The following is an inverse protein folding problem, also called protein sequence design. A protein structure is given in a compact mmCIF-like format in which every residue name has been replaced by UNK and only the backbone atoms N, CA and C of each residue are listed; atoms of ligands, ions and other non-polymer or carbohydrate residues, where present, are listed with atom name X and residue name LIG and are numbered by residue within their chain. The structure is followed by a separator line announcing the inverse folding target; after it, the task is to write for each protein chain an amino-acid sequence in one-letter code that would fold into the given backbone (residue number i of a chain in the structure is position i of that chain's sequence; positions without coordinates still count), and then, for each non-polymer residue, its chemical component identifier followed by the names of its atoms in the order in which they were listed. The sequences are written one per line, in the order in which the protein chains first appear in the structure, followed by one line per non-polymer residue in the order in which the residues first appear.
data_IF_827121674059
#
_entry.id   IF_827121674059
#
_cell.length_a   1.000
_cell.length_b   1.000
_cell.length_c   1.000
_cell.angle_alpha   90.00
_cell.angle_beta   90.00
_cell.angle_gamma   90.00
#
_symmetry.space_group_name_H-M   'P 1'
#
loop_
_entity.id
_entity.type
_entity.pdbx_description
1 polymer ?
#
# COMPACT_ATOMS: atom_id res chain seq x y z
N UNK A 1 15.02 -13.59 5.89
CA UNK A 1 15.72 -14.72 5.38
C UNK A 1 15.00 -15.28 4.70
N UNK A 2 15.19 -15.79 3.47
CA UNK A 2 14.08 -16.91 2.89
C UNK A 2 14.92 -17.97 3.35
N UNK A 3 13.73 -18.61 4.18
CA UNK A 3 14.14 -20.44 4.68
C UNK A 3 14.27 -21.26 3.79
N UNK A 4 14.99 -21.77 3.24
CA UNK A 4 15.56 -22.63 2.23
C UNK A 4 15.29 -24.31 2.78
N UNK A 5 14.38 -25.32 2.36
CA UNK A 5 14.38 -26.32 3.06
C UNK A 5 14.01 -27.37 2.76
N UNK A 6 14.68 -26.93 0.82
CA UNK A 6 14.59 -28.16 -0.10
C UNK A 6 13.50 -28.95 -0.26
N UNK A 7 12.33 -28.69 -0.45
CA UNK A 7 11.18 -29.23 -0.27
C UNK A 7 10.76 -28.76 -1.68
N UNK A 8 10.08 -29.98 -2.32
CA UNK A 8 9.20 -30.00 -3.71
C UNK A 8 8.39 -28.78 -3.61
N UNK A 9 7.73 -27.98 -2.72
CA UNK A 9 6.73 -26.68 -2.45
C UNK A 9 7.74 -25.86 -2.86
N UNK A 10 8.67 -25.26 -2.64
CA UNK A 10 9.72 -24.48 -2.90
C UNK A 10 10.05 -24.19 -4.23
N UNK A 11 10.18 -25.36 -5.15
CA UNK A 11 10.72 -24.55 -6.64
C UNK A 11 9.40 -23.58 -7.67
N UNK A 12 10.17 -23.30 -8.06
CA UNK A 12 9.38 -22.12 -8.91
C UNK A 12 8.40 -23.00 -10.09
N UNK A 13 8.60 -24.50 -10.47
CA UNK A 13 7.69 -25.11 -11.15
C UNK A 13 6.86 -25.59 -9.98
N UNK A 14 6.83 -25.66 -8.69
CA UNK A 14 5.48 -25.90 -8.01
C UNK A 14 4.12 -25.21 -8.15
N UNK A 15 3.86 -24.02 -7.98
CA UNK A 15 3.11 -23.16 -8.28
C UNK A 15 2.63 -23.15 -9.52
N UNK A 16 2.72 -23.28 -10.69
CA UNK A 16 2.66 -23.46 -12.26
C UNK A 16 2.42 -24.73 -12.41
N UNK A 17 2.39 -25.59 -11.92
CA UNK A 17 2.43 -27.13 -12.28
C UNK A 17 0.75 -27.36 -11.95
N UNK A 18 -0.20 -26.61 -10.55
CA UNK A 18 -1.22 -26.54 -10.32
C UNK A 18 -1.85 -25.33 -10.79
N UNK A 19 -1.76 -24.17 -10.85
CA UNK A 19 -2.54 -22.98 -11.49
C UNK A 19 -2.30 -22.69 -12.97
N UNK A 20 -1.48 -23.80 -13.85
CA UNK A 20 -1.87 -24.10 -15.18
C UNK A 20 -3.30 -24.87 -15.55
N UNK A 21 -2.80 -25.92 -14.64
CA UNK A 21 -4.56 -26.75 -14.77
C UNK A 21 -5.46 -26.49 -14.30
N UNK A 22 -5.61 -25.27 -13.18
CA UNK A 22 -6.39 -24.45 -12.82
C UNK A 22 -7.06 -23.76 -14.07
N UNK A 23 -6.37 -23.17 -14.13
CA UNK A 23 -6.21 -21.90 -15.65
C UNK A 23 -7.39 -23.24 -16.94
N UNK A 24 -7.31 -24.25 -17.09
CA UNK A 24 -7.56 -24.97 -18.15
C UNK A 24 -9.06 -25.26 -17.64
N UNK A 25 -9.52 -25.32 -16.53
CA UNK A 25 -10.77 -25.01 -15.92
C UNK A 25 -11.47 -23.78 -15.74
N UNK A 26 -11.09 -23.03 -14.98
CA UNK A 26 -11.20 -21.51 -15.11
C UNK A 26 -11.48 -20.76 -16.53
N UNK A 27 -10.94 -20.75 -17.56
CA UNK A 27 -11.16 -20.38 -18.90
C UNK A 27 -12.56 -20.92 -19.11
N UNK A 28 -12.80 -22.30 -19.12
CA UNK A 28 -14.48 -22.64 -19.70
C UNK A 28 -15.49 -22.30 -19.06
N UNK A 29 -15.07 -21.87 -17.68
CA UNK A 29 -16.09 -21.52 -16.47
C UNK A 29 -16.54 -20.14 -16.40
N UNK A 30 -15.34 -19.34 -16.62
CA UNK A 30 -15.69 -17.76 -17.28
C UNK A 30 -16.08 -17.47 -18.03
N UNK A 31 -15.95 -18.36 -19.23
CA UNK A 31 -16.66 -18.06 -20.74
C UNK A 31 -17.86 -18.38 -20.48
N UNK A 32 -18.62 -19.68 -19.69
CA UNK A 32 -19.66 -20.21 -19.33
C UNK A 32 -20.60 -18.95 -18.74
N UNK A 33 -19.81 -18.48 -17.54
CA UNK A 33 -20.10 -17.38 -16.54
C UNK A 33 -20.76 -16.11 -17.23
N UNK A 34 -19.75 -15.48 -18.39
CA UNK A 34 -19.99 -14.64 -19.41
C UNK A 34 -20.86 -14.68 -19.51
N UNK A 35 -21.21 -15.73 -20.69
CA UNK A 35 -22.78 -16.06 -21.54
C UNK A 35 -23.81 -16.27 -20.56
N UNK A 36 -23.85 -16.41 -19.39
CA UNK A 36 -24.92 -16.47 -18.76
C UNK A 36 -25.58 -15.31 -18.42
N UNK A 37 -24.28 -14.45 -18.30
CA UNK A 37 -24.59 -13.17 -17.87
C UNK A 37 -25.12 -11.93 -19.07
N UNK A 38 -24.61 -12.65 -20.35
CA UNK A 38 -24.81 -11.94 -21.69
C UNK A 38 -26.10 -12.23 -22.15
N UNK A 39 -26.74 -13.39 -21.78
CA UNK A 39 -27.72 -13.99 -22.57
C UNK A 39 -29.21 -14.46 -21.75
N UNK A 40 -28.55 -14.91 -20.48
CA UNK A 40 -30.09 -15.51 -19.49
C UNK A 40 -29.62 -14.62 -17.86
N UNK A 41 -29.78 -13.17 -18.30
CA UNK A 41 -30.07 -12.35 -17.29
C UNK A 41 -31.81 -11.66 -17.76
N UNK A 42 -31.89 -12.06 -16.47
CA UNK A 42 -33.82 -11.72 -16.48
C UNK A 42 -34.11 -10.32 -16.81
N UNK A 43 -34.85 -9.99 -17.14
CA UNK A 43 -35.36 -8.37 -17.43
C UNK A 43 -35.38 -7.57 -16.54
N UNK A 44 -35.71 -8.28 -14.95
CA UNK A 44 -36.01 -7.50 -13.76
C UNK A 44 -34.27 -6.97 -12.86
N UNK A 45 -33.64 -7.62 -13.69
CA UNK A 45 -31.82 -7.55 -13.45
C UNK A 45 -31.34 -6.91 -14.95
N UNK A 46 -31.75 -6.18 -15.72
CA UNK A 46 -31.05 -5.31 -17.20
C UNK A 46 -30.59 -4.33 -16.21
N UNK A 47 -30.85 -3.40 -15.08
CA UNK A 47 -30.25 -2.17 -14.69
C UNK A 47 -28.92 -2.57 -14.53
N UNK A 48 -28.38 -3.87 -13.77
CA UNK A 48 -27.28 -4.44 -13.05
C UNK A 48 -26.76 -5.18 -14.31
N UNK A 49 -26.76 -5.19 -15.18
CA UNK A 49 -26.27 -6.59 -16.62
C UNK A 49 -24.63 -5.54 -16.50
N UNK A 50 -24.99 -4.36 -17.02
CA UNK A 50 -23.62 -4.28 -17.58
C UNK A 50 -22.39 -4.17 -16.31
N UNK A 51 -22.56 -3.91 -15.41
CA UNK A 51 -21.89 -4.03 -14.30
C UNK A 51 -21.67 -5.18 -13.58
N UNK A 52 -22.12 -6.00 -13.77
CA UNK A 52 -22.60 -7.72 -13.30
C UNK A 52 -21.21 -7.86 -14.44
N UNK A 53 -21.20 -7.63 -15.50
CA UNK A 53 -20.75 -8.11 -16.64
C UNK A 53 -19.23 -7.71 -16.39
N UNK A 54 -19.07 -6.64 -15.87
CA UNK A 54 -17.50 -5.44 -15.97
C UNK A 54 -17.35 -6.11 -15.02
N UNK A 55 -17.86 -6.32 -13.69
CA UNK A 55 -17.05 -7.01 -12.45
C UNK A 55 -16.62 -8.35 -12.88
N UNK A 56 -17.14 -9.22 -13.65
CA UNK A 56 -17.04 -10.57 -14.16
C UNK A 56 -15.80 -10.75 -14.91
N UNK A 57 -15.33 -9.96 -15.85
CA UNK A 57 -14.11 -9.76 -16.73
C UNK A 57 -13.45 -9.29 -16.24
N UNK A 58 -13.62 -8.19 -14.96
CA UNK A 58 -12.12 -7.58 -14.54
C UNK A 58 -11.86 -8.92 -13.41
N UNK A 59 -12.61 -9.50 -12.98
CA UNK A 59 -12.37 -10.87 -11.71
C UNK A 59 -11.97 -11.91 -12.47
N UNK A 60 -12.46 -12.32 -14.00
CA UNK A 60 -11.89 -13.18 -14.46
C UNK A 60 -10.22 -13.20 -15.25
N UNK A 61 -10.12 -11.46 -15.46
CA UNK A 61 -8.72 -11.45 -16.15
C UNK A 61 -8.06 -11.49 -15.05
N UNK A 62 -8.16 -11.17 -13.81
CA UNK A 62 -7.37 -11.25 -12.77
C UNK A 62 -6.79 -12.93 -12.27
N UNK A 63 -7.87 -13.32 -12.71
CA UNK A 63 -7.61 -14.85 -12.09
C UNK A 63 -7.46 -15.66 -13.07
N UNK A 64 -7.21 -15.37 -14.14
CA UNK A 64 -6.71 -16.23 -15.11
C UNK A 64 -4.97 -15.45 -15.54
N UNK A 65 -4.60 -14.45 -15.44
CA UNK A 65 -3.54 -13.71 -14.95
C UNK A 65 -2.94 -14.41 -13.95
N UNK A 66 -2.96 -14.73 -12.83
CA UNK A 66 -2.25 -15.38 -11.89
C UNK A 66 -1.92 -16.48 -12.50
N UNK A 67 -3.04 -17.31 -12.63
CA UNK A 67 -3.41 -18.47 -13.02
C UNK A 67 -2.58 -19.07 -14.44
N UNK A 68 -2.20 -18.89 -15.05
CA UNK A 68 -1.98 -18.54 -16.91
C UNK A 68 -0.54 -17.56 -17.42
N UNK A 69 -1.23 -16.41 -17.57
CA UNK A 69 -0.62 -14.99 -17.68
C UNK A 69 0.90 -15.14 -17.57
N UNK A 70 0.63 -14.51 -15.97
CA UNK A 70 2.11 -14.43 -15.58
C UNK A 70 1.58 -14.44 -14.02
N UNK A 71 2.15 -15.68 -13.39
CA UNK A 71 2.12 -16.28 -12.08
C UNK A 71 3.62 -15.24 -11.21
N UNK A 72 3.03 -14.58 -10.63
CA UNK A 72 3.80 -13.11 -9.84
C UNK A 72 4.36 -14.17 -8.52
N UNK A 73 5.96 -13.89 -8.42
CA UNK A 73 6.73 -14.51 -7.65
C UNK A 73 7.04 -13.12 -6.44
N UNK A 74 6.25 -12.88 -5.51
CA UNK A 74 6.72 -11.59 -4.76
C UNK A 74 7.43 -12.24 -3.14
N UNK A 75 9.13 -11.68 -3.40
CA UNK A 75 9.78 -12.35 -2.29
C UNK A 75 9.92 -11.21 -1.14
N UNK A 76 8.32 -11.41 0.12
CA UNK A 76 8.28 -10.28 0.92
C UNK A 76 9.32 -10.89 2.03
N UNK A 77 9.86 -9.74 2.53
CA UNK A 77 9.60 -8.41 2.55
C UNK A 77 10.47 -7.45 1.44
N UNK A 78 10.92 -7.97 -0.04
CA UNK A 78 11.36 -7.10 -0.47
C UNK A 78 10.28 -6.76 -2.00
N UNK A 79 10.64 -5.45 -2.68
CA UNK A 79 9.97 -5.24 -3.98
C UNK A 79 10.69 -5.79 -4.89
N UNK A 80 10.69 -7.11 -4.49
CA UNK A 80 11.52 -7.98 -5.67
C UNK A 80 11.15 -9.23 -5.82
N UNK A 81 11.10 -9.80 -7.21
CA UNK A 81 10.12 -11.00 -8.08
C UNK A 81 10.06 -11.36 -8.73
N UNK A 82 10.59 -12.42 -9.29
CA UNK A 82 10.30 -12.77 -10.88
C UNK A 82 8.88 -13.15 -11.61
N UNK A 83 8.88 -13.42 -12.83
CA UNK A 83 7.17 -13.86 -13.16
C UNK A 83 7.44 -15.01 -14.25
N UNK A 84 6.26 -15.88 -14.00
CA UNK A 84 6.56 -17.12 -15.39
C UNK A 84 5.14 -17.57 -15.71
N UNK A 85 4.78 -17.84 -16.82
CA UNK A 85 3.90 -18.29 -17.60
C UNK A 85 4.04 -17.40 -18.90
N UNK A 86 2.37 -17.21 -19.83
CA UNK A 86 2.46 -17.01 -21.34
C UNK A 86 3.10 -15.88 -21.66
N UNK A 87 3.12 -14.63 -20.79
CA UNK A 87 3.82 -13.43 -21.19
C UNK A 87 5.45 -13.86 -21.36
N UNK A 88 5.96 -14.76 -20.32
CA UNK A 88 7.30 -14.40 -20.00
C UNK A 88 7.75 -15.15 -21.37
N UNK A 89 7.51 -16.11 -21.86
CA UNK A 89 7.45 -17.02 -23.06
C UNK A 89 7.39 -16.03 -23.92
N UNK A 90 5.86 -14.84 -24.16
CA UNK A 90 6.06 -13.95 -25.11
C UNK A 90 7.19 -13.00 -24.98
N UNK A 91 8.37 -13.22 -23.77
CA UNK A 91 9.44 -12.41 -23.69
C UNK A 91 8.88 -10.26 -23.18
N UNK A 92 7.44 -10.49 -22.96
CA UNK A 92 7.27 -9.53 -21.59
C UNK A 92 8.12 -8.75 -21.01
N UNK A 93 8.83 -7.81 -20.47
CA UNK A 93 9.92 -7.26 -19.72
C UNK A 93 8.61 -7.37 -18.10
N UNK A 94 9.18 -7.98 -17.62
CA UNK A 94 9.03 -8.41 -15.60
C UNK A 94 8.18 -7.03 -15.23
N UNK A 95 8.79 -5.50 -15.36
CA UNK A 95 8.21 -4.24 -14.99
C UNK A 95 6.46 -3.99 -15.48
N UNK A 96 6.30 -4.44 -17.09
CA UNK A 96 5.21 -4.55 -17.43
C UNK A 96 3.92 -5.89 -17.03
N UNK A 97 4.84 -7.01 -16.88
CA UNK A 97 3.80 -7.65 -16.21
C UNK A 97 3.80 -7.69 -14.43
N UNK A 98 4.07 -7.19 -13.72
CA UNK A 98 4.09 -6.64 -12.67
C UNK A 98 3.11 -5.20 -12.86
N UNK A 99 3.23 -4.32 -13.74
CA UNK A 99 1.87 -3.68 -14.07
C UNK A 99 0.60 -3.94 -14.21
N UNK A 100 0.78 -4.80 -15.08
CA UNK A 100 -0.44 -5.09 -15.67
C UNK A 100 -1.00 -6.46 -14.24
N UNK A 101 -0.61 -6.96 -13.84
CA UNK A 101 -0.91 -7.18 -12.37
C UNK A 101 -1.53 -6.32 -11.38
N UNK A 102 -0.72 -5.50 -11.03
CA UNK A 102 -1.21 -4.65 -10.21
C UNK A 102 -2.49 -3.45 -10.62
N UNK A 103 -2.50 -3.09 -11.67
CA UNK A 103 -3.22 -2.67 -12.22
C UNK A 103 -4.97 -3.89 -12.33
N UNK A 104 -4.24 -5.02 -12.97
CA UNK A 104 -5.56 -6.41 -12.73
C UNK A 104 -6.56 -6.01 -11.30
N UNK A 105 -5.36 -5.66 -10.25
CA UNK A 105 -5.94 -6.35 -9.15
C UNK A 105 -7.13 -4.97 -8.47
N UNK A 106 -6.52 -3.99 -8.70
CA UNK A 106 -7.08 -2.47 -8.88
C UNK A 106 -8.21 -2.15 -9.65
N UNK A 107 -8.64 -2.92 -11.04
CA UNK A 107 -10.10 -2.90 -12.16
C UNK A 107 -10.52 -3.93 -11.08
N UNK A 108 -9.97 -4.81 -10.38
CA UNK A 108 -11.27 -5.71 -9.98
C UNK A 108 -11.78 -5.39 -9.19
N UNK A 109 -11.20 -4.53 -8.30
CA UNK A 109 -11.68 -3.72 -7.05
C UNK A 109 -12.66 -2.57 -7.08
N UNK A 110 -12.29 -1.89 -8.56
CA UNK A 110 -13.27 -0.97 -8.64
C UNK A 110 -14.29 -1.20 -9.17
N UNK A 111 -14.43 -2.13 -9.94
CA UNK A 111 -15.23 -3.35 -10.61
C UNK A 111 -16.28 -3.87 -9.52
N UNK A 112 -15.80 -4.12 -8.34
CA UNK A 112 -16.45 -4.65 -7.11
C UNK A 112 -17.48 -3.05 -6.64
N UNK A 113 -16.64 -2.56 -6.52
CA UNK A 113 -16.62 -0.87 -6.10
C UNK A 113 -18.21 -0.64 -6.72
N UNK A 114 -18.06 -0.09 -7.97
CA UNK A 114 -18.60 0.36 -8.64
C UNK A 114 -20.34 -0.97 -8.92
N UNK A 115 -20.14 -2.23 -8.65
CA UNK A 115 -21.17 -2.68 -8.40
C UNK A 115 -22.13 -2.61 -7.26
N UNK A 116 -21.34 -2.15 -5.85
CA UNK A 116 -22.01 -2.01 -4.93
C UNK A 116 -22.65 -0.75 -4.93
N UNK A 117 -21.79 0.30 -5.85
CA UNK A 117 -22.42 1.37 -5.52
C UNK A 117 -24.08 1.68 -6.97
N UNK A 118 -23.75 0.83 -7.74
CA UNK A 118 -25.17 0.88 -8.45
C UNK A 118 -26.14 0.20 -7.65
N UNK A 119 -25.94 -0.74 -6.86
CA UNK A 119 -26.79 -1.77 -6.05
C UNK A 119 -27.37 0.14 -5.41
N UNK A 120 -26.46 -0.40 -4.42
CA UNK A 120 -27.00 0.79 -3.53
C UNK A 120 -27.40 1.87 -3.40
N UNK A 121 -27.45 2.40 -5.40
CA UNK A 121 -27.92 3.32 -5.75
C UNK A 121 -29.73 3.09 -5.82
N UNK A 122 -29.61 2.00 -6.68
CA UNK A 122 -30.95 1.16 -7.10
C UNK A 122 -31.99 1.20 -6.20
N UNK A 123 -31.20 0.70 -4.73
CA UNK A 123 -31.70 0.02 -3.05
C UNK A 123 -32.78 1.35 -2.95
N UNK A 124 -31.38 2.16 -2.33
CA UNK A 124 -31.91 3.56 -1.47
C UNK A 124 -32.24 4.85 -2.35
N UNK A 125 -31.74 5.00 -3.57
CA UNK A 125 -32.26 6.25 -3.79
C UNK A 125 -33.40 5.78 -4.94
N UNK A 126 -33.42 4.47 -4.95
CA UNK A 126 -34.29 4.76 -6.44
C UNK A 126 -34.67 5.71 -7.24
N UNK A 127 -35.86 5.78 -7.81
CA UNK A 127 -36.04 6.52 -8.49
C UNK A 127 -35.67 8.52 -8.40
N UNK A 128 -35.27 9.02 -7.13
CA UNK A 128 -35.49 9.80 -6.14
C UNK A 128 -33.86 10.39 -6.41
N UNK A 129 -33.10 9.94 -7.56
CA UNK A 129 -31.90 10.37 -7.93
C UNK A 129 -32.19 11.49 -8.73
N UNK A 130 -31.37 12.76 -8.34
CA UNK A 130 -31.16 13.67 -9.51
C UNK A 130 -30.29 13.48 -10.50
N UNK A 131 -30.63 14.55 -11.87
CA UNK A 131 -29.53 13.70 -12.77
C UNK A 131 -28.54 14.31 -12.73
N UNK A 132 -28.08 15.33 -12.19
CA UNK A 132 -27.00 16.08 -11.21
C UNK A 132 -25.90 14.70 -10.72
N UNK A 133 -26.72 13.78 -9.31
CA UNK A 133 -26.50 13.00 -8.79
C UNK A 133 -26.05 11.86 -9.57
N UNK A 134 -26.57 10.96 -10.85
CA UNK A 134 -26.44 10.71 -11.66
C UNK A 134 -24.95 10.77 -12.40
N UNK A 135 -24.71 12.11 -12.89
CA UNK A 135 -23.70 12.24 -13.78
C UNK A 135 -22.57 12.25 -12.86
N UNK A 136 -22.33 12.83 -11.49
CA UNK A 136 -21.04 12.61 -10.49
C UNK A 136 -21.15 11.40 -9.91
N UNK A 137 -21.82 10.27 -10.13
CA UNK A 137 -21.49 8.66 -9.69
C UNK A 137 -20.34 8.41 -11.32
N UNK A 138 -21.01 8.83 -12.36
CA UNK A 138 -20.13 8.63 -14.11
C UNK A 138 -18.87 8.69 -13.53
N UNK A 139 -18.88 9.96 -13.21
CA UNK A 139 -17.52 10.67 -13.17
C UNK A 139 -16.71 9.99 -11.83
N UNK A 140 -17.34 9.90 -10.79
CA UNK A 140 -16.55 9.00 -9.84
C UNK A 140 -16.03 7.57 -10.07
N UNK A 141 -17.16 6.80 -10.52
CA UNK A 141 -16.40 5.68 -10.76
C UNK A 141 -15.65 5.05 -12.33
N UNK A 142 -15.63 6.43 -13.41
CA UNK A 142 -14.88 6.52 -14.77
C UNK A 142 -13.63 6.63 -13.96
N UNK A 143 -13.39 7.67 -12.77
CA UNK A 143 -12.22 8.81 -12.41
C UNK A 143 -11.56 7.50 -11.54
N UNK A 144 -12.15 6.46 -10.72
CA UNK A 144 -11.53 5.64 -10.24
C UNK A 144 -11.06 4.41 -11.17
N UNK A 145 -11.14 4.35 -12.38
CA UNK A 145 -10.77 3.43 -13.15
C UNK A 145 -9.35 3.81 -13.89
N UNK A 146 -9.42 5.30 -13.99
CA UNK A 146 -8.41 5.73 -14.47
C UNK A 146 -7.57 6.32 -13.45
N UNK A 147 -7.86 6.54 -12.09
CA UNK A 147 -6.87 6.41 -11.40
C UNK A 147 -6.27 4.87 -11.13
N UNK A 148 -7.27 3.82 -10.98
CA UNK A 148 -6.01 2.19 -10.77
C UNK A 148 -5.15 2.15 -11.73
N UNK A 149 -5.48 2.52 -13.22
CA UNK A 149 -4.62 2.21 -14.07
C UNK A 149 -3.64 3.29 -14.30
N UNK A 150 -3.84 4.83 -13.88
CA UNK A 150 -2.46 5.71 -13.29
C UNK A 150 -1.57 5.27 -12.41
N UNK A 151 -2.45 5.43 -11.17
CA UNK A 151 -1.56 5.38 -10.02
C UNK A 151 -0.04 4.58 -10.07
N UNK A 152 -0.34 3.61 -10.43
CA UNK A 152 0.78 2.86 -10.41
C UNK A 152 2.46 2.52 -11.35
N UNK A 153 1.36 3.57 -12.40
CA UNK A 153 2.13 4.02 -13.79
C UNK A 153 3.89 4.73 -13.69
N UNK A 154 4.01 5.35 -12.39
CA UNK A 154 4.42 6.27 -11.83
C UNK A 154 5.56 5.22 -11.49
N UNK A 155 5.38 4.31 -10.68
CA UNK A 155 6.14 3.17 -9.51
C UNK A 155 6.82 2.50 -10.70
N UNK A 156 6.26 2.00 -11.86
CA UNK A 156 7.12 1.34 -13.11
C UNK A 156 8.38 1.88 -13.55
N UNK A 157 8.24 3.33 -13.35
CA UNK A 157 9.65 3.59 -14.21
C UNK A 157 10.65 4.14 -13.16
N UNK A 158 9.97 4.31 -11.45
CA UNK A 158 10.70 5.30 -10.37
C UNK A 158 11.32 3.66 -9.76
N UNK A 159 10.80 2.31 -10.09
CA UNK A 159 11.28 1.60 -9.59
C UNK A 159 12.87 1.19 -8.82
N UNK A 160 13.15 1.18 -7.52
CA UNK A 160 14.28 1.17 -7.09
C UNK A 160 15.11 -0.35 -7.90
N UNK A 161 16.05 -0.11 -7.83
CA UNK A 161 17.34 -1.32 -8.05
C UNK A 161 17.00 -2.34 -6.90
N UNK A 162 16.98 -3.83 -7.49
CA UNK A 162 16.22 -4.64 -6.94
C UNK A 162 17.25 -5.07 -5.17
N UNK A 163 18.61 -4.80 -5.27
CA UNK A 163 19.11 -4.84 -4.35
C UNK A 163 19.09 -4.02 -3.09
N UNK A 164 19.10 -3.04 -3.35
CA UNK A 164 18.70 -1.36 -2.71
C UNK A 164 17.22 -1.89 -1.98
N UNK A 165 16.43 -1.82 -3.16
CA UNK A 165 14.79 -2.01 -2.82
C UNK A 165 14.50 -3.45 -1.84
N UNK A 166 15.86 -4.24 -1.39
CA UNK A 166 15.16 -5.40 -0.26
C UNK A 166 15.94 -4.43 0.56
N UNK A 167 16.94 -4.21 0.86
CA UNK A 167 17.53 -3.38 1.85
C UNK A 167 16.40 -2.47 3.13
N UNK A 168 15.62 -1.50 1.98
CA UNK A 168 14.70 -0.18 2.13
C UNK A 168 13.72 -1.34 2.64
N UNK A 169 13.07 -2.14 1.76
CA UNK A 169 11.70 -2.49 2.66
C UNK A 169 11.68 -3.61 3.81
N UNK A 170 12.86 -3.97 4.09
CA UNK A 170 13.04 -4.82 5.29
C UNK A 170 13.49 -3.78 6.52
N UNK A 171 13.95 -2.82 6.23
CA UNK A 171 14.22 -1.41 7.23
C UNK A 171 12.55 -1.48 7.48
N UNK A 172 12.13 -0.63 6.84
CA UNK A 172 10.16 0.04 6.13
C UNK A 172 9.43 -1.45 7.42
N UNK A 173 9.82 -2.28 6.90
CA UNK A 173 8.72 -3.58 7.36
C UNK A 173 8.98 -3.80 8.83
N UNK A 174 10.30 -3.71 9.42
CA UNK A 174 10.57 -3.89 10.81
C UNK A 174 9.61 -2.64 11.29
N UNK A 175 10.02 -1.54 10.88
CA UNK A 175 9.89 -0.20 11.05
C UNK A 175 7.84 -0.01 11.67
N UNK A 176 7.58 -0.80 10.52
CA UNK A 176 5.89 -1.03 10.69
C UNK A 176 5.41 -2.05 11.56
N UNK A 177 5.61 -2.90 11.80
CA UNK A 177 5.77 -3.57 12.43
C UNK A 177 5.65 -3.21 14.08
N UNK A 178 7.00 -2.79 14.32
CA UNK A 178 7.46 -2.06 15.90
C UNK A 178 6.00 -0.71 16.15
N UNK A 179 5.90 -0.45 14.96
CA UNK A 179 4.46 0.80 14.61
C UNK A 179 3.19 0.60 15.22
N UNK A 180 2.84 -1.05 14.36
CA UNK A 180 1.71 -1.26 15.03
C UNK A 180 1.69 -2.43 16.40
N UNK A 181 2.81 -2.83 16.30
CA UNK A 181 2.89 -3.42 17.62
C UNK A 181 2.27 -3.30 18.82
N UNK A 182 3.31 -2.07 19.01
CA UNK A 182 2.77 -0.84 20.23
C UNK A 182 1.78 -0.60 20.72
N UNK A 183 0.97 -0.12 19.59
CA UNK A 183 -0.11 0.78 19.92
C UNK A 183 -1.63 -0.47 20.46
N UNK A 184 -1.40 -1.48 19.28
CA UNK A 184 -1.81 -2.89 19.82
C UNK A 184 -1.92 -3.19 21.18
N UNK A 185 -0.56 -3.76 21.88
CA UNK A 185 -0.55 -3.70 22.74
C UNK A 185 -1.16 -3.05 23.94
N UNK A 186 -1.06 -1.52 24.00
CA UNK A 186 -1.41 -1.20 24.94
C UNK A 186 -3.30 -1.02 24.73
N UNK A 187 -3.71 -1.76 23.51
CA UNK A 187 -5.50 -1.63 23.91
C UNK A 187 -5.89 -3.12 24.44
N UNK A 188 -4.89 -3.79 24.25
CA UNK A 188 -5.25 -5.26 24.67
C UNK A 188 -5.85 -5.55 26.40
N UNK A 189 -4.96 -4.52 27.10
CA UNK A 189 -5.34 -4.51 28.64
C UNK A 189 -6.39 -3.98 28.71
N UNK A 190 -6.85 -2.93 28.48
CA UNK A 190 -8.50 -2.09 28.52
C UNK A 190 -9.74 -3.27 27.64
N UNK A 191 -9.16 -3.35 26.52
CA UNK A 191 -10.19 -4.28 25.93
C UNK A 191 -10.16 -5.69 26.66
N UNK A 192 -9.46 -6.31 27.25
CA UNK A 192 -9.15 -7.47 28.15
C UNK A 192 -10.21 -6.95 29.64
N UNK A 193 -10.26 -5.71 30.22
CA UNK A 193 -10.57 -5.56 31.57
C UNK A 193 -11.99 -5.25 30.81
N UNK A 194 -12.24 -4.99 30.20
CA UNK A 194 -13.64 -4.20 29.90
C UNK A 194 -14.48 -5.92 29.39
N UNK A 195 -14.08 -6.68 29.08
CA UNK A 195 -14.72 -8.20 28.97
C UNK A 195 -14.85 -8.64 30.41
N UNK A 196 -13.76 -8.81 31.26
CA UNK A 196 -13.75 -9.20 32.93
C UNK A 196 -14.97 -8.42 33.13
N UNK A 197 -14.67 -7.05 33.21
CA UNK A 197 -15.93 -6.50 34.26
C UNK A 197 -17.38 -7.02 33.48
N UNK A 198 -17.51 -6.70 32.77
CA UNK A 198 -18.62 -7.31 31.93
C UNK A 198 -19.30 -8.72 31.98
N UNK A 199 -18.24 -9.88 32.03
CA UNK A 199 -18.82 -11.00 32.39
C UNK A 199 -18.77 -11.18 33.98
N UNK A 200 -18.08 -10.58 34.77
CA UNK A 200 -18.25 -10.60 36.42
C UNK A 200 -19.30 -9.95 36.83
N UNK A 201 -19.98 -8.62 35.92
CA UNK A 201 -20.17 -7.61 36.36
C UNK A 201 -19.33 -7.06 38.14
N UNK A 202 -18.57 -6.63 37.74
CA UNK A 202 -17.67 -6.17 38.65
C UNK A 202 -16.61 -5.36 38.15
N UNK A 203 -17.25 -3.85 38.74
CA UNK A 203 -16.92 -2.79 38.41
C UNK A 203 -15.84 -1.69 38.92
N UNK A 204 -14.71 -1.41 38.97
CA UNK A 204 -13.69 -0.96 39.18
C UNK A 204 -13.40 0.26 38.75
N UNK A 205 -14.04 1.28 39.49
CA UNK A 205 -13.78 2.89 38.89
C UNK A 205 -12.23 3.16 38.79
N UNK A 206 -11.56 2.61 39.71
CA UNK A 206 -9.99 3.18 39.69
C UNK A 206 -9.15 2.64 38.69
N UNK A 207 -9.48 1.21 38.23
CA UNK A 207 -9.11 0.32 37.11
C UNK A 207 -9.36 1.07 36.03
N UNK A 208 -10.72 1.50 35.53
CA UNK A 208 -11.23 1.77 34.60
C UNK A 208 -10.72 3.30 34.32
N UNK A 209 -10.46 4.20 35.43
CA UNK A 209 -9.74 5.48 35.02
C UNK A 209 -8.61 5.31 34.74
N UNK A 210 -7.79 3.82 35.26
CA UNK A 210 -6.56 3.93 34.56
C UNK A 210 -6.13 3.00 33.37
N UNK A 211 -7.13 2.37 32.65
CA UNK A 211 -7.56 2.14 31.39
C UNK A 211 -7.66 2.99 30.58
N UNK A 212 -8.73 4.20 31.01
CA UNK A 212 -8.88 5.75 30.04
C UNK A 212 -7.65 6.44 29.91
N UNK A 213 -6.74 6.37 30.78
CA UNK A 213 -5.37 6.73 30.66
C UNK A 213 -4.50 6.24 29.74
N UNK A 214 -4.31 4.77 29.82
CA UNK A 214 -3.40 4.01 29.24
C UNK A 214 -4.02 4.67 27.15
N UNK A 215 -5.64 4.23 27.54
CA UNK A 215 -6.26 4.46 26.00
C UNK A 215 -6.04 5.77 25.49
N UNK A 216 -5.64 7.19 26.27
CA UNK A 216 -5.40 8.21 25.79
C UNK A 216 -3.88 8.60 25.53
N UNK A 217 -2.94 7.91 26.25
CA UNK A 217 -1.70 8.21 25.67
C UNK A 217 -1.39 6.94 24.40
N UNK A 218 -2.01 6.13 24.12
CA UNK A 218 -1.63 5.15 22.77
C UNK A 218 -1.51 6.34 21.82
N UNK A 219 -2.18 6.75 21.30
CA UNK A 219 -1.52 7.82 20.57
C UNK A 219 -0.54 8.99 20.58
N UNK A 220 -0.06 9.32 21.37
CA UNK A 220 1.25 10.03 21.95
C UNK A 220 1.98 8.94 21.49
N UNK A 221 2.12 7.49 22.30
CA UNK A 221 3.41 6.49 22.23
C UNK A 221 3.48 5.83 20.83
N UNK A 222 1.58 5.89 19.98
CA UNK A 222 2.53 5.59 18.85
C UNK A 222 3.26 6.82 17.66
N UNK A 223 2.72 8.20 17.71
CA UNK A 223 3.42 9.65 17.44
C UNK A 223 5.09 9.25 17.88
N UNK A 224 5.77 9.20 18.96
CA UNK A 224 7.10 9.13 19.62
C UNK A 224 7.48 7.64 18.68
N UNK A 225 6.92 7.19 19.15
CA UNK A 225 7.82 5.59 17.94
C UNK A 225 7.92 5.73 16.68
N UNK A 226 6.71 6.42 15.91
CA UNK A 226 7.12 7.01 13.98
C UNK A 226 7.94 7.36 13.89
N UNK A 227 7.99 8.98 14.84
CA UNK A 227 9.76 9.72 14.61
C UNK A 227 10.38 8.76 14.81
N UNK A 228 10.50 7.98 16.20
CA UNK A 228 12.31 7.37 16.58
C UNK A 228 12.32 6.23 15.35
N UNK A 229 11.83 5.76 15.16
CA UNK A 229 11.48 4.26 14.72
C UNK A 229 11.86 4.60 12.94
N UNK A 230 11.24 5.49 12.58
CA UNK A 230 11.16 5.79 11.40
C UNK A 230 12.66 6.89 10.55
N UNK A 231 13.61 6.17 9.80
CA UNK A 231 14.99 6.69 9.80
C UNK A 231 14.32 7.91 8.84
N UNK A 232 13.76 8.55 8.16
CA UNK A 232 13.59 9.52 7.37
C UNK A 232 13.29 10.48 8.55
N UNK A 233 12.25 9.87 9.37
CA UNK A 233 11.60 11.31 10.27
C UNK A 233 13.01 11.52 11.60
N UNK A 234 13.16 10.34 11.96
CA UNK A 234 14.63 10.51 13.41
C UNK A 234 15.63 11.42 12.19
N UNK A 235 15.97 11.19 11.68
CA UNK A 235 17.30 12.00 10.53
C UNK A 235 16.26 13.49 10.51
N UNK A 236 15.26 13.79 10.10
CA UNK A 236 14.88 15.29 10.21
C UNK A 236 14.65 15.88 11.63
N UNK A 237 14.19 15.26 12.79
CA UNK A 237 14.41 15.63 13.96
C UNK A 237 15.45 15.70 14.37
N UNK A 238 16.43 15.00 14.77
CA UNK A 238 17.86 15.62 14.78
C UNK A 238 18.19 16.17 14.22
N UNK A 239 18.20 16.48 12.69
CA UNK A 239 18.36 17.98 12.11
C UNK A 239 17.96 19.53 12.66
N UNK A 240 16.48 19.07 13.37
CA UNK A 240 15.94 20.22 13.79
C UNK A 240 16.73 20.77 14.92
N UNK A 241 16.89 20.36 15.62
CA UNK A 241 17.62 19.85 16.91
C UNK A 241 18.85 20.44 17.00
N UNK A 242 19.52 19.75 15.96
CA UNK A 242 21.31 20.09 15.88
C UNK A 242 21.10 21.67 15.38
N UNK A 243 20.18 22.10 14.50
CA UNK A 243 20.16 23.65 13.76
C UNK A 243 19.63 24.13 15.09
N UNK A 244 18.97 24.06 16.08
CA UNK A 244 18.10 24.51 17.14
C UNK A 244 19.32 24.57 18.07
N UNK A 245 20.42 24.17 18.12
CA UNK A 245 21.75 23.82 18.97
C UNK A 245 22.73 24.77 19.07
N UNK A 246 23.06 25.31 17.32
CA UNK A 246 23.63 25.64 16.48
C UNK A 246 23.06 27.48 16.65
N UNK A 247 22.04 27.54 16.91
CA UNK A 247 21.37 28.64 16.44
C UNK A 247 21.73 29.40 17.93
N UNK A 248 21.43 28.58 19.41
CA UNK A 248 21.59 29.03 20.50
C UNK A 248 23.06 29.21 20.72
N UNK A 249 23.45 28.64 20.43
CA UNK A 249 25.60 28.95 20.07
C UNK A 249 25.78 30.17 19.82
N UNK A 250 25.19 30.01 18.40
CA UNK A 250 26.01 31.48 18.15
C UNK A 250 24.86 32.84 18.71
N UNK A 251 23.89 32.63 19.05
CA UNK A 251 23.35 33.59 19.83
C UNK A 251 24.00 33.82 21.21
N UNK A 252 24.55 33.20 21.59
CA UNK A 252 24.97 33.06 22.78
C UNK A 252 26.26 33.63 22.53
N UNK A 253 27.21 33.50 21.90
CA UNK A 253 28.75 34.09 20.96
C UNK A 253 27.92 35.36 20.61
N UNK A 254 27.33 35.81 20.18
CA UNK A 254 26.83 37.33 20.09
C UNK A 254 26.69 37.88 21.40
N UNK A 255 26.14 37.18 21.88
CA UNK A 255 26.11 38.53 23.49
C UNK A 255 26.98 38.47 24.17
N UNK A 256 27.98 37.69 23.94
CA UNK A 256 29.51 37.88 24.46
C UNK A 256 30.27 39.14 23.50
N UNK A 257 29.81 39.30 22.87
CA UNK A 257 30.62 40.52 22.15
C UNK A 257 30.16 42.18 22.33
N UNK A 258 30.08 42.30 23.45
CA UNK A 258 29.57 43.91 23.13
C UNK A 258 31.31 44.24 23.68
N UNK A 259 31.16 44.65 22.26
CA UNK A 259 33.00 45.47 22.34
C UNK A 259 33.32 45.11 20.94
N UNK A 260 33.07 45.86 19.94
CA UNK A 260 33.53 46.00 18.83
C UNK A 260 33.30 45.06 17.57
N UNK A 261 32.82 45.40 16.73
CA UNK A 261 32.42 44.93 14.99
C UNK A 261 31.48 43.90 14.83
N UNK A 262 30.08 44.49 14.43
CA UNK A 262 29.23 43.72 13.87
C UNK A 262 29.86 43.21 12.74
N UNK A 263 30.04 42.03 12.28
CA UNK A 263 30.24 41.38 11.51
C UNK A 263 29.02 40.63 10.59
N UNK A 264 27.73 41.27 10.00
CA UNK A 264 27.18 41.03 9.30
C UNK A 264 27.14 39.43 8.63
N UNK A 265 27.58 38.42 9.37
CA UNK A 265 26.93 36.97 8.45
C UNK A 265 25.75 36.75 8.33
N UNK A 266 25.60 36.93 6.28
CA UNK A 266 24.96 36.63 5.65
C UNK A 266 24.00 35.39 6.18
N UNK A 267 22.67 35.22 6.30
CA UNK A 267 22.21 34.32 7.11
C UNK A 267 21.94 33.40 5.79
N UNK A 268 22.67 32.90 4.94
CA UNK A 268 21.97 31.98 4.19
C UNK A 268 21.13 30.68 5.06
N UNK A 269 20.25 30.74 5.02
CA UNK A 269 19.29 29.60 5.22
C UNK A 269 19.73 28.57 4.60
N UNK A 270 19.94 27.28 5.20
CA UNK A 270 19.72 26.27 4.03
C UNK A 270 18.69 25.45 3.72
N UNK A 271 18.66 25.38 2.44
CA UNK A 271 17.03 25.20 1.96
C UNK A 271 17.19 24.01 1.56
N UNK A 272 16.46 23.14 2.40
CA UNK A 272 15.82 21.83 2.32
C UNK A 272 15.35 20.85 1.27
N UNK A 273 16.70 21.42 0.04
CA UNK A 273 16.12 20.25 -1.40
C UNK A 273 16.57 19.12 -0.38
N UNK A 274 15.33 17.91 -0.89
CA UNK A 274 16.18 16.64 -0.89
C UNK A 274 17.02 15.75 -1.56
N UNK A 275 18.12 16.39 -1.20
CA UNK A 275 19.54 15.47 -1.61
C UNK A 275 19.46 13.92 -1.81
N UNK A 276 19.00 13.70 -2.80
CA UNK A 276 18.93 12.20 -3.05
C UNK A 276 20.47 11.64 -3.06
N UNK A 277 20.99 10.56 -2.61
CA UNK A 277 22.07 10.53 -2.26
C UNK A 277 22.38 9.33 -3.34
N UNK A 278 22.87 9.81 -4.20
CA UNK A 278 23.20 8.81 -5.49
C UNK A 278 25.12 9.11 -4.99
N UNK A 279 24.83 6.94 -4.52
CA UNK A 279 25.68 6.42 -3.83
C UNK A 279 27.67 6.91 -4.50
N UNK A 280 28.38 6.47 -4.11
CA UNK A 280 30.14 6.29 -4.83
C UNK A 280 30.19 5.51 -5.97
N UNK A 281 30.28 6.66 -7.50
CA UNK A 281 30.76 6.24 -8.67
C UNK A 281 31.58 5.11 -8.66
N UNK A 282 31.15 4.17 -9.49
CA UNK A 282 31.70 3.01 -10.48
C UNK A 282 31.86 3.48 -11.41
N UNK A 283 33.06 4.35 -11.71
CA UNK A 283 34.05 4.23 -13.36
C UNK A 283 33.41 2.74 -14.10
N UNK A 284 32.41 2.65 -14.98
CA UNK A 284 32.88 1.58 -16.08
C UNK A 284 32.46 2.22 -17.38
N UNK A 285 33.83 2.27 -18.24
CA UNK A 285 33.97 2.93 -19.73
C UNK A 285 33.31 2.27 -20.23
N UNK A 286 32.82 3.24 -21.63
CA UNK A 286 31.79 2.36 -23.19
C UNK A 286 32.69 1.31 -23.60
N UNK A 287 32.15 0.67 -24.04
CA UNK A 287 32.25 -0.82 -24.75
C UNK A 287 31.17 -0.53 -25.88
N UNK A 288 31.70 0.10 -27.34
CA UNK A 288 30.86 -0.02 -28.66
C UNK A 288 30.12 -1.60 -28.40
#
# INVERSE_FOLDING_TARGET
MCVWRNSSYELDSFAPSILHKLAVVELPVHLLAAYVIIFKTPPTMKSVKGMMLLMHLCGAYLDLFISALSNQYFMFPAAAGYTQGFYTYLGVPIRWQGYMYVSGLCLAGVSILGFFENRFTAVVRGKKASLLHEKWRLFYIVGNYIFAVVFIFPITFTAPEQSYGKAYVREFFIALSIQIIIPICAIIAPVGYIAFACATSYFDQALNNIFVNVIAFHGLISSVVMLGVHKPYRQAVLGMIKCAYLDKKLMGSSAHVEGTTAIVLSSKRPSIHPQVYIGPGHNYLPVD
#
